data_IF_947706653376
#
_entry.id   IF_947706653376
#
_cell.length_a   1.000
_cell.length_b   1.000
_cell.length_c   1.000
_cell.angle_alpha   90.00
_cell.angle_beta   90.00
_cell.angle_gamma   90.00
#
_symmetry.space_group_name_H-M   'P 1'
#
loop_
_entity.id
_entity.type
_entity.pdbx_description
1 polymer ?
#
# COMPACT_ATOMS: atom_id res chain seq x y z
N UNK A 1 14.09 41.76 31.05
CA UNK A 1 13.20 42.94 30.04
C UNK A 1 13.63 43.71 29.36
N UNK A 2 14.94 44.63 29.50
CA UNK A 2 15.66 45.54 28.71
C UNK A 2 15.45 44.83 27.23
N UNK A 3 16.62 43.88 27.10
CA UNK A 3 16.61 43.52 25.57
C UNK A 3 15.41 42.71 24.99
N UNK A 4 14.20 42.80 25.47
CA UNK A 4 13.25 42.48 24.62
C UNK A 4 12.42 43.62 24.40
N UNK A 5 12.67 44.46 24.90
CA UNK A 5 12.74 46.03 24.94
C UNK A 5 13.00 46.89 23.33
N UNK A 6 14.54 46.58 23.50
CA UNK A 6 15.75 47.12 22.27
C UNK A 6 15.42 46.52 20.83
N UNK A 7 14.53 45.03 21.05
CA UNK A 7 14.67 44.33 19.70
C UNK A 7 12.96 43.93 19.56
N UNK A 8 12.36 44.91 19.79
CA UNK A 8 10.72 44.35 19.61
C UNK A 8 10.05 44.47 18.19
N UNK A 9 10.25 45.12 17.43
CA UNK A 9 10.29 45.78 16.07
C UNK A 9 11.07 44.32 14.90
N UNK A 10 12.27 43.91 15.03
CA UNK A 10 12.69 43.24 14.42
C UNK A 10 13.13 41.68 14.59
N UNK A 11 13.13 41.61 16.46
CA UNK A 11 12.73 40.64 16.95
C UNK A 11 14.39 40.01 17.47
N UNK A 12 14.49 38.96 17.92
CA UNK A 12 15.70 38.71 18.85
C UNK A 12 16.94 38.64 17.22
N UNK A 13 17.96 38.72 17.77
CA UNK A 13 19.35 38.23 16.70
C UNK A 13 19.27 36.39 16.88
N UNK A 14 19.15 36.22 15.62
CA UNK A 14 19.29 34.57 15.79
C UNK A 14 20.58 33.88 15.79
N UNK A 15 20.78 32.91 16.21
CA UNK A 15 22.08 31.97 16.49
C UNK A 15 22.55 31.33 15.11
N UNK A 16 23.63 31.67 14.47
CA UNK A 16 23.89 31.40 13.64
C UNK A 16 24.51 29.32 13.87
N UNK A 17 23.85 28.58 13.37
CA UNK A 17 24.00 26.99 13.95
C UNK A 17 25.86 26.59 13.01
N UNK A 18 26.12 27.06 12.41
CA UNK A 18 27.81 26.98 11.63
C UNK A 18 28.44 27.98 12.46
N UNK A 19 28.37 29.16 12.09
CA UNK A 19 29.12 30.28 12.93
C UNK A 19 28.95 30.03 14.90
N UNK A 20 27.98 30.07 15.09
CA UNK A 20 28.14 30.70 16.50
C UNK A 20 28.07 29.54 17.66
N UNK A 21 27.16 28.36 17.11
CA UNK A 21 26.73 27.01 17.42
C UNK A 21 28.05 25.94 17.48
N UNK A 22 29.07 26.09 16.28
CA UNK A 22 29.82 25.25 15.73
C UNK A 22 29.04 24.22 15.55
N UNK A 23 27.90 24.01 14.64
CA UNK A 23 27.76 22.23 13.94
C UNK A 23 28.42 22.17 12.83
N UNK A 24 29.77 20.95 13.06
CA UNK A 24 30.07 20.38 11.93
C UNK A 24 30.15 19.54 11.40
N UNK A 25 28.48 19.12 11.05
CA UNK A 25 27.92 17.73 10.98
C UNK A 25 28.03 17.81 9.68
N UNK A 26 28.10 16.58 8.75
CA UNK A 26 28.37 16.64 7.14
C UNK A 26 26.62 16.68 6.85
N UNK A 27 25.52 16.24 7.41
CA UNK A 27 25.01 15.92 7.31
C UNK A 27 23.79 17.36 7.32
N UNK A 28 24.00 18.35 8.38
CA UNK A 28 23.34 19.45 8.55
C UNK A 28 24.07 20.25 7.52
N UNK A 29 25.11 20.14 7.05
CA UNK A 29 25.64 21.13 5.69
C UNK A 29 25.06 20.91 4.52
N UNK A 30 25.34 19.68 4.08
CA UNK A 30 23.80 19.06 3.04
C UNK A 30 22.38 19.66 3.11
N UNK A 31 21.45 19.41 3.96
CA UNK A 31 20.40 19.54 4.42
C UNK A 31 20.45 21.70 4.63
N UNK A 32 20.72 22.01 5.03
CA UNK A 32 21.03 23.61 5.39
C UNK A 32 21.74 24.28 3.42
N UNK A 33 22.37 24.02 2.82
CA UNK A 33 22.70 24.24 1.51
C UNK A 33 21.53 23.68 0.27
N UNK A 34 20.63 22.82 0.50
CA UNK A 34 19.90 22.07 0.17
C UNK A 34 18.27 23.09 0.70
N UNK A 35 18.17 23.70 1.63
CA UNK A 35 16.90 24.60 2.12
C UNK A 35 17.57 25.83 1.48
N UNK A 36 18.60 26.41 1.36
CA UNK A 36 18.97 27.87 0.84
C UNK A 36 18.44 27.70 -0.76
N UNK A 37 19.05 26.31 -1.57
CA UNK A 37 18.71 25.94 -3.36
C UNK A 37 17.40 25.94 -3.32
N UNK A 38 16.60 25.90 -2.49
CA UNK A 38 14.82 25.64 -2.60
C UNK A 38 14.59 26.99 -2.30
N UNK A 39 14.96 27.48 -1.34
CA UNK A 39 14.52 29.67 -1.50
C UNK A 39 15.09 30.18 -2.18
N UNK A 40 16.01 30.12 -2.33
CA UNK A 40 16.36 30.56 -3.74
C UNK A 40 15.58 30.71 -5.23
N UNK A 41 14.98 28.86 -5.17
CA UNK A 41 14.37 28.38 -6.61
C UNK A 41 12.90 29.43 -6.05
N UNK A 42 12.15 29.40 -5.23
CA UNK A 42 11.06 29.75 -4.72
C UNK A 42 11.11 30.99 -4.35
N UNK A 43 12.12 32.17 -4.36
CA UNK A 43 12.22 33.74 -4.51
C UNK A 43 11.84 34.12 -5.96
N UNK A 44 12.63 32.95 -6.50
CA UNK A 44 12.61 33.43 -8.14
C UNK A 44 11.50 32.69 -8.86
N UNK A 45 10.56 32.20 -8.11
CA UNK A 45 9.26 31.79 -8.96
C UNK A 45 7.93 32.93 -8.79
N UNK A 46 7.44 33.17 -9.68
CA UNK A 46 6.30 33.99 -10.32
C UNK A 46 5.18 33.77 -8.54
N UNK A 47 5.04 32.41 -8.80
CA UNK A 47 3.87 32.42 -7.94
C UNK A 47 4.38 32.33 -6.24
N UNK A 48 5.38 32.76 -5.91
CA UNK A 48 5.49 33.23 -4.69
C UNK A 48 5.78 34.83 -4.31
N UNK A 49 5.12 35.57 -5.51
CA UNK A 49 4.96 36.85 -5.72
C UNK A 49 3.37 37.26 -5.83
N UNK A 50 2.66 35.99 -5.86
CA UNK A 50 1.38 36.34 -6.23
C UNK A 50 0.93 36.58 -4.94
N UNK A 51 -0.27 37.75 -4.93
CA UNK A 51 -1.18 37.70 -3.27
C UNK A 51 -2.30 36.53 -3.59
N UNK A 52 -2.52 35.77 -4.48
CA UNK A 52 -3.50 34.67 -3.52
C UNK A 52 -2.89 33.30 -3.84
N UNK A 53 -1.48 33.45 -3.66
CA UNK A 53 -0.57 32.09 -3.09
C UNK A 53 -1.23 31.31 -2.14
N UNK A 54 -1.74 31.72 -1.15
CA UNK A 54 -2.80 31.07 0.20
C UNK A 54 -3.58 30.25 -0.12
N UNK A 55 -4.63 30.98 -1.61
CA UNK A 55 -5.67 30.36 -1.85
C UNK A 55 -5.56 29.35 -3.11
N UNK A 56 -4.45 29.20 -3.56
CA UNK A 56 -3.79 28.26 -4.65
C UNK A 56 -3.52 27.43 -4.56
N UNK A 57 -2.75 27.50 -3.39
CA UNK A 57 -2.15 26.43 -2.18
C UNK A 57 -3.19 25.78 -1.37
N UNK A 58 -4.19 26.15 -0.96
CA UNK A 58 -5.42 25.51 -0.50
C UNK A 58 -5.92 24.79 -1.96
N UNK A 59 -6.51 24.95 -2.95
CA UNK A 59 -7.35 24.24 -3.82
C UNK A 59 -6.35 23.20 -4.34
N UNK A 60 -4.59 23.09 -4.57
CA UNK A 60 -3.74 22.62 -4.98
C UNK A 60 -3.92 21.46 -4.13
N UNK A 61 -3.17 21.54 -2.59
CA UNK A 61 -3.80 20.14 -1.41
C UNK A 61 -4.88 19.49 -2.37
N UNK A 62 -6.09 20.63 -1.93
CA UNK A 62 -7.30 19.59 -2.00
C UNK A 62 -7.61 18.81 -3.63
N UNK A 63 -6.95 19.27 -4.37
CA UNK A 63 -6.81 18.82 -6.10
C UNK A 63 -5.95 17.21 -5.76
N UNK A 64 -4.85 17.15 -4.92
CA UNK A 64 -3.96 16.30 -4.31
C UNK A 64 -4.52 15.30 -3.71
N UNK A 65 -5.86 15.64 -2.61
CA UNK A 65 -6.23 14.64 -1.60
C UNK A 65 -7.47 13.96 -2.53
N UNK A 66 -8.23 14.71 -3.24
CA UNK A 66 -9.31 13.84 -4.19
C UNK A 66 -8.28 12.76 -4.95
N UNK A 67 -7.32 13.15 -5.81
CA UNK A 67 -6.39 12.41 -6.74
C UNK A 67 -5.56 11.31 -5.79
N UNK A 68 -5.18 11.06 -4.50
CA UNK A 68 -5.02 9.94 -3.86
C UNK A 68 -6.35 9.31 -3.25
N UNK A 69 -7.30 9.96 -2.95
CA UNK A 69 -8.48 9.01 -3.11
C UNK A 69 -9.02 8.39 -4.08
N UNK A 70 -9.05 8.66 -4.85
CA UNK A 70 -9.36 8.04 -6.32
C UNK A 70 -8.18 7.14 -6.61
N UNK A 71 -7.23 7.24 -6.59
CA UNK A 71 -6.16 6.40 -6.73
C UNK A 71 -6.30 4.98 -5.82
N UNK A 72 -6.49 5.40 -4.31
CA UNK A 72 -6.44 4.27 -3.40
C UNK A 72 -8.08 3.81 -4.12
N UNK A 73 -9.31 4.23 -4.32
CA UNK A 73 -10.51 3.77 -4.45
C UNK A 73 -10.32 2.60 -5.55
N UNK A 74 -9.10 3.03 -6.86
CA UNK A 74 -9.30 2.18 -7.99
C UNK A 74 -8.71 1.15 -7.72
N UNK A 75 -7.34 0.83 -6.79
CA UNK A 75 -6.59 0.09 -6.01
C UNK A 75 -7.60 -0.99 -5.57
N UNK A 76 -8.45 -0.49 -4.49
CA UNK A 76 -9.28 -1.10 -4.13
C UNK A 76 -10.38 -1.63 -4.95
N UNK A 77 -10.77 -1.24 -5.98
CA UNK A 77 -11.89 -1.98 -6.70
C UNK A 77 -10.91 -3.10 -7.57
N UNK A 78 -9.67 -2.61 -8.05
CA UNK A 78 -9.00 -3.90 -8.77
C UNK A 78 -9.14 -4.48 -8.02
N UNK A 79 -8.25 -4.86 -6.59
CA UNK A 79 -8.13 -5.76 -5.69
C UNK A 79 -9.55 -6.41 -5.61
N UNK A 80 -10.40 -5.91 -6.00
CA UNK A 80 -11.97 -6.36 -5.08
C UNK A 80 -12.33 -7.78 -5.88
N UNK A 81 -12.71 -9.09 -5.43
CA UNK A 81 -13.31 -9.79 -5.43
C UNK A 81 -13.25 -10.93 -6.76
N UNK A 82 -13.99 -10.49 -8.07
CA UNK A 82 -13.68 -10.90 -9.36
C UNK A 82 -12.31 -11.70 -9.35
N UNK A 83 -11.22 -11.22 -9.67
CA UNK A 83 -9.57 -11.53 -9.98
C UNK A 83 -9.37 -12.46 -8.34
N UNK A 84 -10.01 -12.16 -7.61
CA UNK A 84 -9.57 -13.03 -6.31
C UNK A 84 -10.54 -14.22 -6.08
N UNK A 85 -11.40 -14.53 -6.80
CA UNK A 85 -12.40 -15.50 -7.14
C UNK A 85 -11.67 -16.17 -8.26
N UNK A 86 -11.09 -16.02 -9.18
CA UNK A 86 -10.40 -16.37 -10.13
C UNK A 86 -9.08 -17.34 -9.79
N UNK A 87 -8.47 -16.44 -8.78
CA UNK A 87 -7.25 -17.14 -8.45
C UNK A 87 -7.38 -18.45 -7.40
N UNK A 88 -8.35 -18.33 -6.62
CA UNK A 88 -8.62 -19.32 -5.86
C UNK A 88 -9.13 -20.83 -6.71
N UNK A 89 -10.39 -20.63 -7.73
CA UNK A 89 -10.63 -21.90 -8.09
C UNK A 89 -9.96 -22.00 -9.29
N UNK A 90 -8.73 -21.04 -9.93
CA UNK A 90 -7.25 -22.00 -10.40
C UNK A 90 -6.59 -22.56 -9.66
N UNK A 91 -6.65 -21.82 -8.33
CA UNK A 91 -5.52 -22.92 -6.90
C UNK A 91 -6.95 -24.18 -6.62
N UNK A 92 -7.55 -24.30 -6.60
CA UNK A 92 -8.55 -25.34 -6.02
C UNK A 92 -8.81 -26.03 -6.99
N UNK A 93 -9.12 -25.87 -8.37
CA UNK A 93 -8.52 -26.50 -9.92
C UNK A 93 -7.46 -28.05 -9.83
N UNK A 94 -6.06 -26.88 -9.69
CA UNK A 94 -5.56 -27.37 -9.53
C UNK A 94 -4.71 -28.32 -8.28
N UNK A 95 -5.23 -28.25 -7.56
CA UNK A 95 -5.46 -29.61 -6.36
C UNK A 95 -6.52 -30.95 -6.98
N UNK A 96 -7.10 -30.68 -7.07
CA UNK A 96 -8.49 -31.46 -7.84
C UNK A 96 -8.09 -32.47 -9.08
N UNK A 97 -7.00 -31.69 -10.13
CA UNK A 97 -6.85 -32.36 -11.11
C UNK A 97 -5.37 -33.17 -10.83
N UNK A 98 -4.75 -32.91 -9.69
CA UNK A 98 -3.96 -33.49 -8.91
C UNK A 98 -3.75 -34.41 -8.30
N UNK A 99 -5.05 -34.66 -7.53
CA UNK A 99 -5.77 -36.02 -6.83
C UNK A 99 -6.63 -36.77 -7.80
N UNK A 100 -6.51 -36.49 -8.99
CA UNK A 100 -7.38 -37.22 -9.83
C UNK A 100 -9.14 -37.20 -9.64
N UNK A 101 -9.36 -36.11 -9.32
CA UNK A 101 -10.64 -35.74 -9.18
C UNK A 101 -10.98 -34.80 -10.17
N UNK A 102 -10.27 -34.68 -11.32
CA UNK A 102 -11.08 -33.98 -12.68
C UNK A 102 -9.11 -34.29 -13.47
N UNK A 103 -9.67 -34.25 -14.98
CA UNK A 103 -8.92 -34.32 -15.60
C UNK A 103 -8.21 -33.01 -16.45
N UNK A 104 -7.14 -33.01 -17.15
CA UNK A 104 -6.08 -31.69 -17.48
C UNK A 104 -7.36 -31.04 -18.28
N UNK A 105 -8.33 -31.44 -19.04
CA UNK A 105 -9.49 -30.50 -19.39
C UNK A 105 -10.85 -30.18 -18.64
N UNK A 106 -10.42 -30.24 -17.42
CA UNK A 106 -11.21 -30.14 -16.20
C UNK A 106 -12.74 -30.91 -16.60
N UNK A 107 -12.99 -32.09 -16.53
CA UNK A 107 -13.59 -33.33 -16.80
C UNK A 107 -13.97 -34.14 -15.72
N UNK A 108 -14.99 -33.81 -14.81
CA UNK A 108 -15.15 -34.63 -13.84
C UNK A 108 -14.70 -36.05 -13.83
N UNK A 109 -14.05 -36.17 -12.94
CA UNK A 109 -13.50 -38.89 -12.88
C UNK A 109 -14.01 -39.10 -12.21
N UNK A 110 -13.83 -40.61 -11.76
CA UNK A 110 -14.41 -40.95 -10.94
C UNK A 110 -14.23 -40.73 -9.42
N UNK A 111 -13.44 -40.37 -8.62
CA UNK A 111 -13.19 -39.96 -7.99
C UNK A 111 -14.25 -38.63 -7.27
N UNK A 112 -14.29 -37.37 -8.45
CA UNK A 112 -14.62 -36.56 -8.34
C UNK A 112 -16.31 -36.97 -8.69
N UNK A 113 -17.12 -37.96 -9.30
CA UNK A 113 -18.42 -37.83 -9.13
C UNK A 113 -18.72 -38.73 -7.43
N UNK A 114 -17.88 -39.22 -7.10
CA UNK A 114 -17.80 -39.96 -5.51
C UNK A 114 -18.16 -38.49 -4.29
N UNK A 115 -16.86 -37.11 -4.68
CA UNK A 115 -16.73 -36.46 -4.03
C UNK A 115 -18.25 -35.71 -3.96
N UNK A 116 -18.74 -35.86 -5.32
CA UNK A 116 -20.13 -35.20 -5.47
C UNK A 116 -21.39 -35.17 -4.71
N UNK A 117 -21.24 -36.48 -4.51
CA UNK A 117 -22.09 -37.00 -3.54
C UNK A 117 -22.01 -37.22 -1.68
N UNK A 118 -21.13 -36.52 -1.58
CA UNK A 118 -20.89 -36.60 0.11
C UNK A 118 -20.94 -34.98 0.31
N UNK A 119 -21.81 -34.94 1.22
CA UNK A 119 -22.43 -33.43 1.53
C UNK A 119 -22.71 -33.88 3.00
N UNK A 120 -22.24 -34.52 3.69
CA UNK A 120 -21.89 -34.50 5.24
C UNK A 120 -20.58 -34.79 5.48
N UNK A 121 -19.74 -34.62 5.06
CA UNK A 121 -18.44 -34.30 5.57
C UNK A 121 -17.91 -33.93 4.61
N UNK A 122 -16.12 -33.87 5.14
CA UNK A 122 -14.99 -33.17 3.86
C UNK A 122 -14.90 -34.41 2.67
N UNK A 123 -15.63 -33.91 1.82
CA UNK A 123 -16.22 -34.74 0.63
C UNK A 123 -14.43 -35.15 0.19
N UNK A 124 -12.94 -34.48 0.22
CA UNK A 124 -12.20 -35.00 -0.41
C UNK A 124 -11.32 -35.90 0.19
N UNK A 125 -11.18 -35.64 1.88
CA UNK A 125 -10.95 -36.54 2.74
C UNK A 125 -11.15 -37.90 2.95
N UNK A 126 -12.37 -37.79 3.18
CA UNK A 126 -13.45 -38.87 3.02
C UNK A 126 -13.45 -39.82 1.38
N UNK A 127 -13.22 -39.23 0.41
CA UNK A 127 -13.19 -39.79 -1.34
C UNK A 127 -11.92 -40.55 -0.81
N UNK A 128 -10.22 -39.46 -0.53
CA UNK A 128 -9.49 -40.39 -0.23
C UNK A 128 -9.28 -41.40 0.38
N UNK A 129 -9.99 -41.43 1.34
CA UNK A 129 -10.02 -42.63 2.72
C UNK A 129 -10.38 -43.81 2.09
N UNK A 130 -11.78 -43.66 1.10
CA UNK A 130 -12.67 -44.69 0.51
C UNK A 130 -11.85 -45.56 -0.63
N UNK A 131 -10.96 -44.46 -1.43
CA UNK A 131 -9.98 -44.42 -2.30
C UNK A 131 -8.69 -45.31 -2.09
N UNK A 132 -8.29 -45.28 -0.87
CA UNK A 132 -6.76 -45.70 -0.65
C UNK A 132 -7.12 -47.25 -0.10
N UNK A 133 -8.83 -47.52 0.49
CA UNK A 133 -9.04 -48.47 0.75
C UNK A 133 -8.71 -48.87 2.76
N UNK A 134 -8.61 -47.50 3.37
CA UNK A 134 -9.15 -47.13 5.46
C UNK A 134 -10.16 -48.22 5.57
N UNK A 135 -10.88 -48.19 4.96
CA UNK A 135 -12.52 -48.24 5.68
C UNK A 135 -12.67 -50.09 5.08
N UNK A 136 -11.61 -50.85 4.55
CA UNK A 136 -11.69 -51.91 4.41
C UNK A 136 -11.46 -52.94 5.55
N UNK A 137 -10.82 -52.52 6.15
CA UNK A 137 -10.63 -53.62 7.53
C UNK A 137 -11.37 -52.52 8.65
N UNK A 138 -12.01 -51.93 9.01
CA UNK A 138 -13.07 -52.39 9.90
C UNK A 138 -14.34 -52.27 9.79
N UNK A 139 -14.36 -53.05 11.06
CA UNK A 139 -15.61 -53.86 11.97
C UNK A 139 -16.57 -53.35 11.94
#
# INVERSE_FOLDING_TARGET
>A
METLSRFSEKGLPRLDPEEDMKIQSSSYKKASRRIEALERLFEKHEIAKSPLIKQKIKVFQRKQELTAKIKSIKKTLRSSTTLAFKDELKARKRVLRRLGYATSDNVVDLKGKVACEISSADELTLTELMFNGVFKDIK
#
